data_IF_823347060031
#
_entry.id   IF_823347060031
#
_cell.length_a   1.000
_cell.length_b   1.000
_cell.length_c   1.000
_cell.angle_alpha   90.00
_cell.angle_beta   90.00
_cell.angle_gamma   90.00
#
_symmetry.space_group_name_H-M   'P 1'
#
loop_
_entity.id
_entity.type
_entity.pdbx_description
1 polymer ?
#
# COMPACT_ATOMS: atom_id res chain seq x y z
N UNK A 1 -46.39 38.57 3.92
CA UNK A 1 -45.02 37.98 4.28
C UNK A 1 -44.29 38.96 4.59
N UNK A 2 -43.37 39.52 5.70
CA UNK A 2 -43.02 41.13 6.43
C UNK A 2 -41.60 40.67 5.43
N UNK A 3 -40.83 41.88 5.36
CA UNK A 3 -39.73 41.91 4.14
C UNK A 3 -38.64 41.20 5.23
N UNK A 4 -39.08 40.95 6.63
CA UNK A 4 -37.79 40.86 7.46
C UNK A 4 -37.97 38.84 7.65
N UNK A 5 -38.86 38.69 7.25
CA UNK A 5 -39.05 36.72 7.03
C UNK A 5 -38.81 36.36 5.59
N UNK A 6 -38.64 37.14 4.49
CA UNK A 6 -38.35 37.01 3.11
C UNK A 6 -36.71 36.46 3.41
N UNK A 7 -36.05 37.51 4.24
CA UNK A 7 -34.93 37.92 4.71
C UNK A 7 -33.99 36.98 5.34
N UNK A 8 -35.14 36.56 6.47
CA UNK A 8 -34.43 34.93 7.24
C UNK A 8 -34.84 33.74 5.91
N UNK A 9 -35.41 33.97 5.20
CA UNK A 9 -35.62 32.48 4.70
C UNK A 9 -34.43 32.51 3.48
N UNK A 10 -34.33 33.78 2.87
CA UNK A 10 -32.63 34.05 2.47
C UNK A 10 -31.60 33.37 2.52
N UNK A 11 -31.21 33.91 3.92
CA UNK A 11 -30.55 33.91 4.56
C UNK A 11 -29.74 32.50 5.04
N UNK A 12 -31.28 31.97 5.17
CA UNK A 12 -31.37 30.29 6.25
C UNK A 12 -30.92 29.05 4.73
N UNK A 13 -31.48 29.19 3.53
CA UNK A 13 -31.00 28.77 2.57
C UNK A 13 -30.24 29.14 1.88
N UNK A 14 -28.97 30.09 2.06
CA UNK A 14 -27.93 30.47 1.51
C UNK A 14 -26.98 29.61 2.34
N UNK A 15 -27.21 29.64 3.85
CA UNK A 15 -26.33 28.86 5.05
C UNK A 15 -26.81 27.33 4.44
N UNK A 16 -27.56 26.72 4.12
CA UNK A 16 -27.98 25.44 3.90
C UNK A 16 -27.51 25.25 2.32
N UNK A 17 -27.18 26.15 1.55
CA UNK A 17 -26.76 25.65 0.22
C UNK A 17 -24.97 25.88 0.25
N UNK A 18 -24.61 27.09 1.26
CA UNK A 18 -23.10 26.63 1.16
C UNK A 18 -22.45 25.64 2.54
N UNK A 19 -23.33 25.36 3.45
CA UNK A 19 -23.09 24.27 3.90
C UNK A 19 -23.09 22.42 3.40
N UNK A 20 -24.16 22.16 2.77
CA UNK A 20 -24.20 21.24 1.23
C UNK A 20 -22.85 21.40 0.52
N UNK A 21 -22.68 22.24 0.01
CA UNK A 21 -20.94 22.49 -0.85
C UNK A 21 -20.03 22.08 -0.28
N UNK A 22 -19.84 22.92 1.37
CA UNK A 22 -18.50 22.34 1.88
C UNK A 22 -18.56 21.00 2.24
N UNK A 23 -19.99 20.60 2.41
CA UNK A 23 -19.80 18.79 2.74
C UNK A 23 -19.67 17.67 1.67
N UNK A 24 -20.31 18.28 0.50
CA UNK A 24 -19.91 17.55 -0.66
C UNK A 24 -18.13 17.49 -1.06
N UNK A 25 -17.49 18.80 -1.06
CA UNK A 25 -16.36 18.87 -1.06
C UNK A 25 -15.22 18.20 -0.43
N UNK A 26 -15.41 18.51 0.68
CA UNK A 26 -14.77 17.48 2.26
C UNK A 26 -14.90 16.05 1.73
N UNK A 27 -16.35 15.56 1.51
CA UNK A 27 -16.94 13.71 1.41
C UNK A 27 -15.77 13.52 -0.26
N UNK A 28 -16.09 14.10 -1.24
CA UNK A 28 -15.91 13.72 -1.93
C UNK A 28 -13.96 13.59 -2.19
N UNK A 29 -13.17 14.90 -1.12
CA UNK A 29 -11.90 14.79 -1.02
C UNK A 29 -11.14 13.47 0.13
N UNK A 30 -12.15 13.45 0.76
CA UNK A 30 -12.14 11.93 1.68
C UNK A 30 -12.11 11.02 1.17
N UNK A 31 -13.25 10.43 0.18
CA UNK A 31 -13.70 9.68 -0.82
C UNK A 31 -12.52 8.99 -1.81
N UNK A 32 -11.88 10.62 -2.09
CA UNK A 32 -10.90 9.88 -3.40
C UNK A 32 -9.48 9.71 -2.47
N UNK A 33 -9.27 10.22 -1.40
CA UNK A 33 -8.20 9.58 -0.44
C UNK A 33 -8.25 8.37 0.15
N UNK A 34 -9.09 8.16 0.41
CA UNK A 34 -9.73 6.30 1.00
C UNK A 34 -9.71 5.59 -0.42
N UNK A 35 -10.25 5.59 -1.31
CA UNK A 35 -9.86 5.01 -2.28
C UNK A 35 -8.93 4.52 -2.85
N UNK A 36 -8.04 6.09 -2.99
CA UNK A 36 -6.52 5.40 -3.16
C UNK A 36 -5.46 5.09 -2.69
N UNK A 37 -5.92 4.71 -0.95
CA UNK A 37 -5.31 4.06 0.06
C UNK A 37 -5.65 2.98 -0.14
N UNK A 38 -6.72 2.33 -0.44
CA UNK A 38 -7.34 1.16 -0.49
C UNK A 38 -6.85 0.33 -1.85
N UNK A 39 -6.52 0.61 -2.66
CA UNK A 39 -6.10 0.65 -3.99
C UNK A 39 -4.46 0.09 -3.49
N UNK A 40 -3.57 1.10 -2.96
CA UNK A 40 -1.83 1.13 -2.80
C UNK A 40 -2.18 -0.14 -2.06
N UNK A 41 -3.20 -0.30 -0.60
CA UNK A 41 -2.82 -1.63 0.19
C UNK A 41 -2.87 -2.82 -0.60
N UNK A 42 -4.15 -2.79 -1.51
CA UNK A 42 -4.00 -3.83 -1.85
C UNK A 42 -3.00 -4.69 -2.74
N UNK A 43 -2.37 -4.14 -3.40
CA UNK A 43 -1.60 -3.87 -4.12
C UNK A 43 -0.26 -4.22 -3.28
N UNK A 44 -0.04 -3.41 -2.29
CA UNK A 44 1.23 -3.62 -1.36
C UNK A 44 0.78 -5.29 -1.20
N UNK A 45 -0.18 -5.61 -0.29
CA UNK A 45 -0.56 -6.97 0.40
C UNK A 45 -0.18 -7.74 -0.36
N UNK A 46 -0.42 -8.04 -1.76
CA UNK A 46 -0.30 -9.09 -2.67
C UNK A 46 0.81 -9.47 -2.86
N UNK A 47 1.66 -7.92 -3.41
CA UNK A 47 3.27 -8.06 -3.34
C UNK A 47 3.78 -8.84 -2.11
N UNK A 48 3.16 -8.66 -1.11
CA UNK A 48 3.67 -8.78 0.18
C UNK A 48 3.86 -10.82 0.42
N UNK A 49 2.55 -10.96 -0.16
CA UNK A 49 2.13 -12.54 -0.48
C UNK A 49 3.27 -12.95 -1.39
N UNK A 50 3.48 -12.66 -2.34
CA UNK A 50 3.80 -13.52 -3.58
C UNK A 50 5.30 -13.31 -2.72
N UNK A 51 6.13 -12.56 -2.24
CA UNK A 51 7.37 -12.11 -1.63
C UNK A 51 7.73 -13.13 -0.72
N UNK A 52 6.79 -12.93 0.12
CA UNK A 52 6.62 -14.02 1.82
C UNK A 52 6.81 -15.22 1.52
N UNK A 53 5.25 -15.97 0.27
CA UNK A 53 5.20 -17.03 0.38
C UNK A 53 5.55 -17.84 -0.59
N UNK A 54 6.14 -17.01 -1.69
CA UNK A 54 6.94 -17.66 -3.26
C UNK A 54 8.27 -17.32 -3.09
N UNK A 55 8.52 -16.83 -2.81
CA UNK A 55 10.32 -16.21 -3.06
C UNK A 55 10.78 -16.47 -1.66
N UNK A 56 11.03 -16.06 -0.59
CA UNK A 56 11.30 -16.11 0.15
C UNK A 56 12.34 -17.48 1.22
N UNK A 57 13.12 -17.82 1.04
CA UNK A 57 13.83 -18.67 1.42
C UNK A 57 14.26 -20.10 0.52
N UNK A 58 13.12 -19.93 -0.97
CA UNK A 58 13.23 -20.80 -1.99
C UNK A 58 14.50 -20.82 -2.46
N UNK A 59 14.84 -21.95 -3.01
CA UNK A 59 16.05 -22.30 -4.41
C UNK A 59 15.83 -21.30 -5.13
N UNK A 60 16.82 -20.94 -5.51
CA UNK A 60 17.07 -20.22 -6.80
C UNK A 60 16.54 -20.99 -7.96
N UNK A 61 15.31 -20.42 -8.66
CA UNK A 61 15.30 -21.07 -9.74
C UNK A 61 14.96 -20.26 -10.67
N UNK A 62 14.58 -20.78 -12.01
CA UNK A 62 14.14 -19.32 -13.29
C UNK A 62 12.49 -19.35 -12.86
N UNK A 63 11.68 -20.27 -12.41
CA UNK A 63 10.55 -19.98 -11.82
C UNK A 63 10.41 -18.30 -10.68
N UNK A 64 11.27 -19.17 -9.85
CA UNK A 64 11.36 -18.01 -8.19
C UNK A 64 11.85 -16.71 -8.98
N UNK A 65 12.26 -16.66 -10.40
CA UNK A 65 12.79 -15.34 -10.76
C UNK A 65 12.01 -14.53 -11.66
N UNK A 66 10.89 -15.40 -12.42
CA UNK A 66 9.57 -14.99 -13.32
C UNK A 66 8.58 -15.12 -11.96
N UNK A 67 8.48 -15.27 -10.95
CA UNK A 67 7.74 -14.61 -10.00
C UNK A 67 8.27 -13.55 -9.23
N UNK A 68 9.12 -12.94 -9.14
CA UNK A 68 9.88 -12.10 -8.84
C UNK A 68 9.35 -10.09 -9.44
N UNK A 69 9.00 -10.49 -10.94
CA UNK A 69 9.05 -9.70 -12.26
C UNK A 69 7.68 -8.56 -11.63
N UNK A 70 6.23 -9.24 -11.39
CA UNK A 70 5.37 -8.60 -11.43
C UNK A 70 5.55 -7.65 -9.27
N UNK A 71 6.03 -8.28 -8.54
CA UNK A 71 6.33 -7.69 -7.30
C UNK A 71 7.38 -6.85 -7.31
N UNK A 72 8.12 -6.59 -8.28
CA UNK A 72 9.18 -5.49 -7.98
C UNK A 72 8.55 -4.37 -9.63
N UNK A 73 8.01 -4.82 -10.08
CA UNK A 73 6.93 -3.66 -10.62
C UNK A 73 5.95 -3.31 -9.85
N UNK A 74 5.14 -3.59 -9.26
CA UNK A 74 4.02 -2.81 -8.39
C UNK A 74 4.77 -2.49 -6.80
N UNK A 75 5.99 -2.88 -6.29
CA UNK A 75 6.66 -2.00 -5.39
C UNK A 75 7.26 -0.73 -6.46
N UNK A 76 7.75 -0.76 -7.84
CA UNK A 76 8.05 0.71 -8.49
C UNK A 76 7.28 1.79 -8.54
N UNK A 77 5.70 1.06 -8.81
CA UNK A 77 4.41 1.91 -8.52
C UNK A 77 3.81 2.25 -7.14
N UNK A 78 3.84 1.71 -6.41
CA UNK A 78 3.08 1.80 -5.35
C UNK A 78 3.89 1.77 -3.94
N UNK A 79 5.32 0.92 -4.13
CA UNK A 79 5.82 0.94 -2.78
C UNK A 79 6.86 2.58 -2.29
N UNK A 80 7.38 2.71 -1.44
CA UNK A 80 7.86 3.65 -0.90
C UNK A 80 9.35 3.89 -1.18
N UNK A 81 9.97 4.84 -0.86
CA UNK A 81 10.97 5.33 -1.72
C UNK A 81 12.38 3.89 -1.24
N UNK A 82 12.03 3.78 -0.10
CA UNK A 82 12.97 2.67 0.55
C UNK A 82 12.99 1.38 0.01
N UNK A 83 11.13 1.19 -0.26
CA UNK A 83 11.47 0.15 -1.45
C UNK A 83 11.56 -0.41 -2.39
N UNK A 84 11.37 0.85 -3.18
CA UNK A 84 11.93 0.77 -4.55
C UNK A 84 13.53 0.84 -4.60
N UNK A 85 14.43 1.29 -3.71
CA UNK A 85 15.84 0.96 -3.77
C UNK A 85 16.35 -0.27 -3.05
N UNK A 86 15.91 -0.97 -2.26
CA UNK A 86 15.90 -2.04 -1.68
C UNK A 86 15.48 -3.11 -3.28
N UNK A 87 13.87 -2.97 -3.61
CA UNK A 87 13.96 -3.76 -5.01
C UNK A 87 14.94 -3.74 -6.44
N UNK A 88 15.26 -2.38 -6.43
CA UNK A 88 16.69 -2.13 -7.05
C UNK A 88 17.70 -3.14 -7.18
N UNK A 89 18.39 -2.94 -5.76
CA UNK A 89 18.97 -3.54 -5.71
C UNK A 89 18.98 -4.92 -5.93
N UNK A 90 17.88 -5.73 -5.27
CA UNK A 90 17.55 -7.21 -5.47
C UNK A 90 17.57 -7.27 -7.48
N UNK A 91 17.34 -6.71 -7.78
CA UNK A 91 16.97 -6.73 -9.21
C UNK A 91 18.76 -6.64 -10.21
N UNK A 92 19.47 -6.06 -9.31
CA UNK A 92 20.74 -5.76 -9.90
C UNK A 92 21.60 -7.14 -9.36
N UNK A 93 21.19 -7.39 -8.05
CA UNK A 93 22.16 -8.79 -7.53
C UNK A 93 21.24 -10.10 -8.12
N UNK A 94 20.34 -10.10 -8.44
CA UNK A 94 19.77 -11.14 -9.50
C UNK A 94 20.44 -11.21 -10.50
N UNK A 95 20.82 -10.32 -11.37
CA UNK A 95 21.39 -10.22 -12.72
C UNK A 95 22.62 -10.24 -12.36
N UNK A 96 23.57 -10.12 -11.23
CA UNK A 96 24.86 -10.80 -11.09
C UNK A 96 25.06 -12.02 -10.66
N UNK A 97 24.14 -12.95 -10.98
CA UNK A 97 23.89 -14.28 -10.41
C UNK A 97 24.66 -14.72 -8.68
N UNK A 98 23.72 -13.05 -7.77
CA UNK A 98 24.00 -13.31 -6.53
C UNK A 98 23.12 -13.72 -5.61
N UNK A 99 23.45 -14.16 -4.89
CA UNK A 99 22.34 -14.10 -3.75
C UNK A 99 21.52 -13.52 -3.35
N UNK A 100 19.38 -13.85 -3.75
CA UNK A 100 18.84 -13.20 -3.39
C UNK A 100 18.82 -12.93 -1.90
N UNK A 101 18.69 -11.98 -1.56
CA UNK A 101 18.82 -11.35 -0.04
C UNK A 101 17.26 -10.75 -0.04
N UNK A 102 16.16 -10.92 0.33
CA UNK A 102 15.10 -10.95 0.30
C UNK A 102 14.16 -10.03 1.51
N UNK A 103 14.78 -10.68 2.38
CA UNK A 103 14.41 -10.04 3.28
C UNK A 103 14.53 -8.84 4.34
N UNK A 104 15.56 -8.37 4.18
CA UNK A 104 14.91 -6.49 4.10
C UNK A 104 13.96 -5.99 3.25
N UNK A 105 13.74 -6.55 1.94
CA UNK A 105 12.64 -5.92 1.22
C UNK A 105 11.39 -6.49 2.06
N UNK A 106 10.99 -7.48 2.42
CA UNK A 106 10.27 -8.09 3.01
C UNK A 106 9.98 -7.65 4.53
N UNK A 107 10.57 -7.44 5.37
CA UNK A 107 10.50 -6.89 6.38
C UNK A 107 10.17 -5.68 6.40
N UNK A 108 10.88 -4.66 5.45
CA UNK A 108 10.00 -2.83 5.21
C UNK A 108 8.90 -2.97 5.17
N UNK A 109 8.11 -3.43 3.87
CA UNK A 109 6.70 -3.87 3.03
C UNK A 109 6.29 -4.50 4.60
N UNK A 110 6.50 -5.72 5.34
CA UNK A 110 5.89 -5.80 6.13
C UNK A 110 5.20 -4.52 7.34
N UNK A 111 6.10 -3.43 7.60
CA UNK A 111 6.56 -3.05 8.58
C UNK A 111 5.71 -1.64 8.25
N UNK A 112 6.10 -1.44 6.58
CA UNK A 112 4.88 -0.16 6.21
C UNK A 112 3.30 -0.75 6.20
N UNK A 113 2.68 -2.17 5.66
CA UNK A 113 1.93 -2.28 5.56
C UNK A 113 1.26 -2.80 7.06
N UNK A 114 1.99 -2.63 7.76
CA UNK A 114 1.02 -2.93 9.56
C UNK A 114 0.80 -1.48 10.08
N UNK A 115 1.88 -0.49 9.28
CA UNK A 115 1.29 1.03 9.71
C UNK A 115 -0.04 1.45 9.69
N UNK A 116 0.61 1.39 7.72
CA UNK A 116 -1.15 1.38 7.00
C UNK A 116 -2.44 0.84 7.68
N UNK A 117 -1.96 -0.55 8.09
CA UNK A 117 -3.67 -1.05 8.70
C UNK A 117 -3.61 -0.48 10.26
N UNK A 118 -2.85 -0.13 10.75
CA UNK A 118 -2.60 0.67 12.24
C UNK A 118 -2.58 -0.90 13.03
N UNK A 119 -1.87 -1.33 12.92
CA UNK A 119 -1.56 -2.85 13.38
C UNK A 119 -0.23 -2.72 14.17
N UNK A 120 -0.45 -3.09 15.69
CA UNK A 120 0.89 -3.15 16.24
C UNK A 120 1.98 -3.75 15.53
N UNK A 121 3.25 -2.84 15.72
CA UNK A 121 4.57 -3.06 15.05
C UNK A 121 5.39 -4.09 15.51
N UNK A 122 6.19 -5.07 14.67
CA UNK A 122 6.73 -6.07 14.76
C UNK A 122 8.08 -5.90 14.13
N UNK A 123 9.42 -5.90 15.32
CA UNK A 123 10.62 -6.06 14.84
C UNK A 123 11.46 -7.22 14.54
N UNK A 124 10.43 -8.33 14.73
CA UNK A 124 11.33 -9.55 14.54
C UNK A 124 11.20 -9.85 13.23
N UNK A 125 11.96 -10.46 12.39
CA UNK A 125 12.32 -11.40 11.07
C UNK A 125 10.93 -11.72 10.77
N UNK A 126 10.60 -11.89 9.52
CA UNK A 126 9.42 -13.05 8.95
C UNK A 126 9.84 -14.38 9.43
N UNK A 127 8.79 -14.98 10.16
CA UNK A 127 9.62 -16.55 10.27
C UNK A 127 8.23 -17.47 9.79
N UNK A 128 8.69 -18.63 8.32
CA UNK A 128 7.84 -19.14 8.15
C UNK A 128 7.77 -20.05 7.97
N UNK A 129 6.61 -21.23 8.32
CA UNK A 129 6.63 -22.40 8.60
C UNK A 129 7.17 -22.97 7.04
N UNK A 130 8.30 -24.01 7.23
CA UNK A 130 8.93 -24.96 6.06
C UNK A 130 8.60 -26.28 6.09
N UNK A 131 7.97 -27.03 5.36
CA UNK A 131 7.91 -28.75 5.43
C UNK A 131 8.86 -29.02 4.73
N UNK A 132 10.30 -29.50 5.23
CA UNK A 132 11.50 -30.03 4.17
C UNK A 132 10.56 -31.72 4.26
N UNK A 133 10.35 -32.08 2.86
CA UNK A 133 10.17 -33.67 2.77
C UNK A 133 11.35 -34.32 2.46
N UNK A 134 11.70 -35.13 3.34
CA UNK A 134 13.10 -35.72 3.61
C UNK A 134 13.07 -36.83 2.07
#
# INVERSE_FOLDING_TARGET
>A
MDISDIIKTIITVAIAVIGWIAAHYFSSKRDKTLKRREIISKHLIDTYKILAYDIVHREYSEETVRKLELPLVELQLFGTKRQIELAKKLAYDIQKGGTIDINDLVNDLRAELRKELELEPIDENIFLLRYKKD
#
